data_IF_075378336240
#
_entry.id   IF_075378336240
#
_cell.length_a   1.000
_cell.length_b   1.000
_cell.length_c   1.000
_cell.angle_alpha   90.00
_cell.angle_beta   90.00
_cell.angle_gamma   90.00
#
_symmetry.space_group_name_H-M   'P 1'
#
loop_
_entity.id
_entity.type
_entity.pdbx_description
1 polymer ?
#
# COMPACT_ATOMS: atom_id res chain seq x y z
N UNK A 1 2.34 -11.04 16.42
CA UNK A 1 2.43 -9.72 16.37
C UNK A 1 1.25 -9.22 16.87
N UNK A 2 -0.05 -9.09 16.81
CA UNK A 2 -1.29 -8.43 16.51
C UNK A 2 -2.16 -9.46 18.05
N UNK A 3 -1.78 -10.97 18.18
CA UNK A 3 -2.90 -11.16 19.23
C UNK A 3 -2.33 -11.15 20.29
N UNK A 4 -3.35 -10.96 21.35
CA UNK A 4 -3.03 -11.15 22.90
C UNK A 4 -2.57 -9.62 23.57
N UNK A 5 -3.01 -8.23 22.81
CA UNK A 5 -2.99 -6.70 22.85
C UNK A 5 -3.75 -6.20 22.27
N UNK A 6 -3.46 -4.32 22.61
CA UNK A 6 -4.85 -4.11 22.12
C UNK A 6 -4.04 -3.57 20.53
N UNK A 7 -3.28 -4.06 20.27
CA UNK A 7 -2.92 -3.34 18.53
C UNK A 7 -4.07 -4.21 17.79
N UNK A 8 -3.89 -5.37 17.98
CA UNK A 8 -5.49 -5.80 16.68
C UNK A 8 -6.68 -4.87 16.24
N UNK A 9 -6.78 -4.29 18.14
CA UNK A 9 -8.36 -3.64 18.24
C UNK A 9 -8.44 -2.08 17.18
N UNK A 10 -6.55 -1.99 17.78
CA UNK A 10 -6.69 -0.33 16.88
C UNK A 10 -6.29 -0.78 15.39
N UNK A 11 -5.39 -1.84 15.07
CA UNK A 11 -5.74 -2.02 13.45
C UNK A 11 -7.08 -1.98 12.71
N UNK A 12 -7.74 -2.78 13.29
CA UNK A 12 -9.01 -2.72 12.62
C UNK A 12 -9.58 -1.74 12.44
N UNK A 13 -9.65 -0.52 13.51
CA UNK A 13 -10.66 0.20 13.86
C UNK A 13 -10.54 1.33 12.45
N UNK A 14 -8.51 1.66 12.56
CA UNK A 14 -8.22 2.44 11.39
C UNK A 14 -9.10 1.21 9.76
N UNK A 15 -8.16 0.00 9.31
CA UNK A 15 -8.38 -0.02 8.27
C UNK A 15 -9.40 -1.19 7.74
N UNK A 16 -9.83 -1.91 8.63
CA UNK A 16 -10.77 -2.80 8.67
C UNK A 16 -12.27 -2.16 8.24
N UNK A 17 -12.38 -1.43 7.21
CA UNK A 17 -13.81 -1.09 6.10
C UNK A 17 -13.99 -1.08 5.30
N UNK A 18 -15.49 -1.49 4.83
CA UNK A 18 -15.68 -1.95 3.41
C UNK A 18 -14.99 -1.00 2.15
N UNK A 19 -15.34 0.28 2.53
CA UNK A 19 -14.58 1.56 1.11
C UNK A 19 -12.94 0.67 1.70
N UNK A 20 -12.23 0.27 2.19
CA UNK A 20 -10.58 0.20 1.93
C UNK A 20 -10.68 -1.43 1.50
N UNK A 21 -11.45 -2.51 2.03
CA UNK A 21 -11.81 -3.75 0.71
C UNK A 21 -11.46 -3.53 -1.28
N UNK A 22 -13.18 -2.39 -1.28
CA UNK A 22 -12.98 -1.91 -2.41
C UNK A 22 -11.81 -1.08 -3.11
N UNK A 23 -11.31 -0.88 -2.37
CA UNK A 23 -10.09 0.12 -3.08
C UNK A 23 -9.12 -0.68 -3.45
N UNK A 24 -8.79 -1.77 -2.25
CA UNK A 24 -7.84 -3.12 -2.88
C UNK A 24 -8.02 -4.01 -4.14
N UNK A 25 -9.34 -4.34 -4.10
CA UNK A 25 -10.40 -4.76 -5.36
C UNK A 25 -9.82 -4.08 -6.48
N UNK A 26 -10.37 -2.69 -7.07
CA UNK A 26 -9.83 -1.93 -7.79
C UNK A 26 -8.84 -1.63 -8.00
N UNK A 27 -7.63 -1.63 -7.49
CA UNK A 27 -6.06 -1.66 -7.66
C UNK A 27 -5.05 -2.85 -7.88
N UNK A 28 -6.16 -3.98 -7.69
CA UNK A 28 -6.25 -5.52 -7.82
C UNK A 28 -6.56 -5.92 -9.56
N UNK A 29 -7.75 -5.63 -10.14
CA UNK A 29 -8.56 -5.08 -11.03
C UNK A 29 -7.13 -4.11 -12.32
N UNK A 30 -6.83 -3.85 -11.49
CA UNK A 30 -6.23 -2.54 -12.97
C UNK A 30 -4.45 -2.92 -12.91
N UNK A 31 -4.53 -3.78 -11.74
CA UNK A 31 -2.86 -4.51 -12.11
C UNK A 31 -2.87 -5.50 -12.98
N UNK A 32 -4.18 -5.99 -13.07
CA UNK A 32 -4.58 -7.58 -13.56
C UNK A 32 -4.32 -6.89 -15.38
N UNK A 33 -5.25 -5.77 -15.18
CA UNK A 33 -5.50 -5.49 -16.66
C UNK A 33 -4.22 -5.02 -17.37
N UNK A 34 -3.75 -4.00 -16.60
CA UNK A 34 -1.81 -3.32 -17.10
C UNK A 34 -1.03 -4.08 -17.12
N UNK A 35 -0.58 -5.60 -16.53
CA UNK A 35 0.15 -6.13 -16.80
C UNK A 35 -0.19 -7.66 -17.30
N UNK A 36 -1.25 -8.09 -17.28
CA UNK A 36 -1.46 -9.30 -17.90
C UNK A 36 -1.42 -10.89 -17.26
N UNK A 37 -0.49 -11.53 -17.37
CA UNK A 37 -0.67 -12.93 -17.07
C UNK A 37 0.56 -12.89 -15.90
N UNK A 38 1.01 -11.41 -15.49
CA UNK A 38 2.18 -11.85 -14.16
C UNK A 38 1.86 -10.65 -13.85
N UNK A 39 1.20 -9.83 -13.11
CA UNK A 39 0.89 -8.40 -12.19
C UNK A 39 1.69 -8.34 -11.13
N UNK A 40 2.23 -7.66 -10.66
CA UNK A 40 3.20 -7.16 -9.41
C UNK A 40 2.01 -7.72 -8.31
N UNK A 41 2.45 -8.11 -6.98
CA UNK A 41 1.62 -8.65 -6.21
C UNK A 41 1.12 -6.81 -5.32
N UNK A 42 -0.30 -7.06 -4.83
CA UNK A 42 -0.90 -5.80 -4.18
C UNK A 42 0.09 -5.16 -3.09
N UNK A 43 1.12 -6.08 -2.51
CA UNK A 43 2.73 -5.59 -1.69
C UNK A 43 3.15 -4.41 -2.64
N UNK A 44 3.95 -5.20 -3.32
CA UNK A 44 4.70 -4.53 -4.50
C UNK A 44 4.32 -3.64 -5.28
N UNK A 45 3.45 -3.68 -5.39
CA UNK A 45 2.07 -2.59 -5.98
C UNK A 45 2.34 -1.08 -4.77
N UNK A 46 1.95 -1.55 -3.81
CA UNK A 46 1.87 -0.40 -2.60
C UNK A 46 3.27 0.15 -2.20
N UNK A 47 4.19 -0.52 -2.37
CA UNK A 47 5.46 -0.47 -2.15
C UNK A 47 6.28 0.37 -2.87
N UNK A 48 6.07 0.42 -4.06
CA UNK A 48 6.59 0.98 -5.35
C UNK A 48 5.41 2.04 -5.54
N UNK A 49 4.30 2.61 -5.01
CA UNK A 49 3.67 4.07 -4.96
C UNK A 49 3.97 4.73 -3.86
N UNK A 50 4.10 4.10 -3.16
CA UNK A 50 4.89 4.88 -1.63
C UNK A 50 6.33 5.69 -2.55
N UNK A 51 7.35 4.43 -2.80
CA UNK A 51 8.68 5.59 -3.46
C UNK A 51 8.66 5.95 -4.63
N UNK A 52 7.81 5.69 -5.62
CA UNK A 52 7.70 6.29 -6.78
C UNK A 52 6.23 7.53 -6.89
N UNK A 53 5.41 7.53 -6.91
CA UNK A 53 4.34 8.52 -6.55
C UNK A 53 3.78 8.85 -5.55
N UNK A 54 4.45 8.90 -4.34
CA UNK A 54 3.58 9.59 -2.99
C UNK A 54 4.98 11.36 -2.84
N UNK A 55 4.17 11.65 -2.28
CA UNK A 55 5.16 13.39 -1.59
C UNK A 55 6.50 13.12 -1.74
N UNK A 56 6.69 12.00 -0.72
CA UNK A 56 7.82 11.67 -0.32
C UNK A 56 9.18 12.24 -1.25
N UNK A 57 10.25 12.73 -0.56
CA UNK A 57 11.59 13.43 -1.78
C UNK A 57 12.68 12.88 -0.40
N UNK A 58 13.63 12.41 -1.88
CA UNK A 58 15.08 12.19 -1.39
C UNK A 58 15.42 13.54 -1.02
N UNK A 59 15.62 14.09 -1.72
CA UNK A 59 16.21 15.60 -1.32
C UNK A 59 15.82 16.34 -0.02
N UNK A 60 14.75 15.79 0.82
CA UNK A 60 14.64 16.21 2.58
C UNK A 60 15.36 14.98 2.95
N UNK A 61 16.05 14.22 2.18
CA UNK A 61 15.71 12.72 3.22
C UNK A 61 14.88 11.84 4.12
N UNK A 62 13.72 12.40 3.25
CA UNK A 62 12.63 11.64 3.59
C UNK A 62 12.60 9.61 3.42
N UNK A 63 11.88 8.99 4.29
CA UNK A 63 12.29 7.35 4.11
C UNK A 63 11.17 6.63 4.49
N UNK A 64 11.10 5.44 3.75
CA UNK A 64 10.34 4.33 4.40
C UNK A 64 10.43 3.47 5.04
N UNK A 65 9.60 3.61 6.32
CA UNK A 65 9.94 1.92 7.37
C UNK A 65 9.17 1.07 6.58
N UNK A 66 10.21 0.24 6.65
CA UNK A 66 9.68 -1.29 6.11
C UNK A 66 9.17 -1.83 7.85
N UNK A 67 8.40 -2.72 7.59
CA UNK A 67 7.69 -3.73 8.57
C UNK A 67 7.78 -4.98 8.22
N UNK A 68 8.14 -5.98 8.71
CA UNK A 68 8.02 -7.75 8.52
C UNK A 68 7.74 -8.37 9.68
N UNK A 69 6.97 -9.79 9.35
CA UNK A 69 6.75 -10.73 10.74
C UNK A 69 7.74 -12.19 10.42
N UNK A 70 8.10 -12.10 9.35
CA UNK A 70 9.40 -13.28 8.89
C UNK A 70 10.35 -12.55 7.90
N UNK A 71 11.50 -13.31 7.66
CA UNK A 71 12.62 -13.05 6.78
C UNK A 71 12.03 -12.74 5.33
N UNK A 72 10.94 -13.71 4.44
CA UNK A 72 10.62 -14.05 3.51
C UNK A 72 9.73 -12.69 2.95
N UNK A 73 9.03 -12.15 4.07
CA UNK A 73 8.76 -10.46 3.99
C UNK A 73 9.31 -9.73 3.50
N UNK A 74 10.75 -9.55 4.69
CA UNK A 74 11.28 -8.55 4.12
C UNK A 74 12.28 -8.83 3.12
N UNK A 75 12.60 -9.56 2.23
CA UNK A 75 13.11 -9.84 1.07
C UNK A 75 12.25 -9.34 -0.17
N UNK A 76 11.07 -10.14 0.14
CA UNK A 76 9.84 -9.48 -1.13
C UNK A 76 9.71 -7.92 -1.31
N UNK A 77 10.15 -7.52 0.62
CA UNK A 77 9.81 -5.59 0.75
C UNK A 77 10.59 -5.07 -0.09
N UNK A 78 11.91 -5.48 0.27
CA UNK A 78 12.78 -4.54 -0.18
C UNK A 78 13.39 -5.14 -1.78
N UNK A 79 13.23 -6.27 -2.42
CA UNK A 79 13.04 -6.51 -3.82
C UNK A 79 12.13 -5.62 -4.25
N UNK A 80 11.42 -4.99 -3.94
CA UNK A 80 9.65 -4.26 -4.58
C UNK A 80 10.10 -2.56 -4.13
N UNK A 81 11.24 -2.43 -3.17
CA UNK A 81 11.65 -0.96 -3.21
C UNK A 81 12.50 -0.52 -3.84
N UNK A 82 13.23 -1.78 -4.02
CA UNK A 82 14.28 -1.66 -5.72
C UNK A 82 13.47 -1.52 -6.77
N UNK A 83 12.26 -2.05 -7.24
CA UNK A 83 10.81 -1.60 -8.53
C UNK A 83 11.08 -0.36 -8.90
N UNK A 84 11.17 -0.27 -10.42
CA UNK A 84 10.60 1.16 -10.72
C UNK A 84 9.14 1.03 -10.81
N UNK A 85 8.50 2.53 -11.22
CA UNK A 85 7.59 2.96 -11.28
C UNK A 85 6.32 2.20 -11.49
N UNK A 86 5.31 2.21 -11.01
CA UNK A 86 3.79 1.58 -11.46
C UNK A 86 3.56 2.47 -12.72
N UNK A 87 2.46 1.60 -13.84
CA UNK A 87 1.76 2.22 -14.84
C UNK A 87 0.98 3.58 -14.61
N UNK A 88 0.65 4.16 -15.33
CA UNK A 88 -0.40 4.98 -15.14
C UNK A 88 -1.56 4.75 -14.33
N UNK A 89 -2.50 3.79 -15.56
CA UNK A 89 -3.49 3.50 -15.22
C UNK A 89 -3.66 3.07 -13.98
N UNK A 90 -2.54 2.06 -13.27
CA UNK A 90 -2.70 1.33 -11.49
C UNK A 90 -2.09 2.49 -10.72
N UNK A 91 -1.74 3.69 -11.22
CA UNK A 91 -1.72 4.99 -10.08
C UNK A 91 -2.91 5.96 -9.97
N UNK A 92 -3.48 6.00 -11.11
CA UNK A 92 -4.84 6.22 -11.60
C UNK A 92 -6.02 5.49 -10.84
N UNK A 93 -5.59 4.17 -10.19
CA UNK A 93 -6.31 3.12 -9.38
C UNK A 93 -6.33 3.29 -8.20
N UNK A 94 -5.06 3.77 -7.51
CA UNK A 94 -4.62 4.58 -6.50
C UNK A 94 -5.09 5.88 -5.80
N UNK A 95 -5.31 6.43 -6.80
CA UNK A 95 -6.24 7.69 -6.42
C UNK A 95 -7.63 7.57 -5.97
N UNK A 96 -7.92 6.85 -6.75
CA UNK A 96 -9.91 5.95 -7.26
C UNK A 96 -9.90 5.56 -5.64
N UNK A 97 -9.10 4.88 -5.02
CA UNK A 97 -9.11 3.69 -3.74
C UNK A 97 -8.93 5.06 -2.93
N UNK A 98 -8.24 6.19 -2.69
CA UNK A 98 -7.73 6.55 -2.01
C UNK A 98 -9.33 7.64 -1.42
N UNK A 99 -9.94 8.27 -2.87
CA UNK A 99 -11.14 8.75 -3.19
C UNK A 99 -12.48 8.38 -2.59
N UNK A 100 -12.31 6.81 -2.65
CA UNK A 100 -13.30 6.05 -1.79
C UNK A 100 -12.77 5.67 -0.17
N UNK A 101 -11.56 6.22 0.11
CA UNK A 101 -11.30 5.78 1.70
C UNK A 101 -11.01 7.11 2.35
N UNK A 102 -10.87 8.24 1.72
CA UNK A 102 -10.24 9.25 2.50
C UNK A 102 -11.29 10.01 3.24
N UNK A 103 -12.60 9.79 3.60
CA UNK A 103 -13.88 10.11 4.23
C UNK A 103 -13.71 9.32 5.58
N UNK A 104 -13.02 8.24 5.29
CA UNK A 104 -12.49 7.14 6.83
C UNK A 104 -11.35 7.00 7.37
N UNK A 105 -10.18 7.67 6.52
CA UNK A 105 -9.31 8.01 7.20
C UNK A 105 -8.88 8.53 8.72
N UNK A 106 -7.81 7.36 9.38
CA UNK A 106 -7.80 7.62 10.43
C UNK A 106 -6.69 8.93 10.67
N UNK A 107 -7.07 9.73 12.16
CA UNK A 107 -5.99 10.89 12.18
C UNK A 107 -4.99 10.31 12.60
N UNK A 108 -3.97 11.20 11.99
CA UNK A 108 -2.50 10.32 11.94
C UNK A 108 -1.94 10.79 13.41
N UNK A 109 -2.40 12.15 13.76
CA UNK A 109 -1.72 12.56 15.41
C UNK A 109 -2.76 11.49 16.37
N UNK A 110 -2.64 11.62 17.53
CA UNK A 110 -3.26 11.16 19.22
C UNK A 110 -3.19 12.23 19.48
#
# INVERSE_FOLDING_TARGET
RFFGNDWTRIYRDRYWKQHHFEGVSLIQSALCEAYGANPPTLTSAALRWVYHHSELQDKYGDAVIIGMSNMDQLQENLRSSEEGPLVPSVVEAFEKAWHLTAHDCPNYFR
#
